data_IF_454462442953
#
_entry.id   IF_454462442953
#
_cell.length_a   1.000
_cell.length_b   1.000
_cell.length_c   1.000
_cell.angle_alpha   90.00
_cell.angle_beta   90.00
_cell.angle_gamma   90.00
#
_symmetry.space_group_name_H-M   'P 1'
#
loop_
_entity.id
_entity.type
_entity.pdbx_description
1 polymer ?
#
# COMPACT_ATOMS: atom_id res chain seq x y z
N UNK A 1 -20.40 12.06 14.74
CA UNK A 1 -18.82 11.62 14.20
C UNK A 1 -19.41 10.21 13.34
N UNK A 2 -19.33 9.85 12.27
CA UNK A 2 -19.08 9.08 11.13
C UNK A 2 -18.05 8.03 12.12
N UNK A 3 -18.47 6.64 12.20
CA UNK A 3 -17.83 5.49 12.43
C UNK A 3 -18.06 4.46 11.11
N UNK A 4 -17.73 4.96 10.09
CA UNK A 4 -17.31 4.46 8.52
C UNK A 4 -15.88 4.38 8.84
N UNK A 5 -15.07 2.51 8.36
CA UNK A 5 -14.21 2.64 8.07
C UNK A 5 -13.62 2.17 6.77
N UNK A 6 -12.55 2.21 6.28
CA UNK A 6 -12.02 1.61 5.08
C UNK A 6 -10.65 0.84 5.43
N UNK A 7 -10.24 -0.14 4.98
CA UNK A 7 -8.96 -1.15 5.59
C UNK A 7 -8.16 -0.93 3.76
N UNK A 8 -7.31 -1.42 3.93
CA UNK A 8 -6.18 -2.49 3.09
C UNK A 8 -5.90 -3.30 3.51
N UNK A 9 -6.62 -4.10 3.11
CA UNK A 9 -5.91 -5.58 3.27
C UNK A 9 -4.66 -6.85 2.37
N UNK A 10 -3.40 -6.38 2.69
CA UNK A 10 -2.66 -7.23 1.81
C UNK A 10 -2.28 -8.74 2.57
N UNK A 11 -2.71 -9.84 2.00
CA UNK A 11 -2.72 -11.05 2.56
C UNK A 11 -1.34 -11.66 1.69
N UNK A 12 -0.04 -12.27 2.20
CA UNK A 12 0.79 -13.28 1.78
C UNK A 12 0.84 -13.98 2.01
N UNK A 13 1.45 -15.12 0.81
CA UNK A 13 1.56 -16.60 1.48
C UNK A 13 2.85 -17.49 0.76
N UNK A 14 3.34 -17.74 1.90
CA UNK A 14 4.93 -18.52 1.50
C UNK A 14 5.35 -18.70 2.94
N UNK A 15 6.13 -19.91 2.53
CA UNK A 15 7.27 -20.23 3.78
C UNK A 15 8.61 -19.81 4.48
N UNK A 16 8.89 -19.31 2.92
CA UNK A 16 10.12 -18.76 3.20
C UNK A 16 10.62 -17.31 3.43
N UNK A 17 9.44 -16.03 3.65
CA UNK A 17 9.62 -14.86 3.83
C UNK A 17 8.53 -14.34 4.89
N UNK A 18 8.91 -14.27 6.09
CA UNK A 18 8.37 -13.52 6.82
C UNK A 18 8.34 -12.20 7.15
N UNK A 19 7.28 -11.51 7.42
CA UNK A 19 6.87 -9.95 7.83
C UNK A 19 8.69 -10.09 9.03
N UNK A 20 8.75 -8.60 9.02
CA UNK A 20 9.09 -7.78 9.98
C UNK A 20 8.89 -7.13 10.63
N UNK A 21 7.63 -6.83 10.37
CA UNK A 21 6.96 -5.94 11.35
C UNK A 21 6.31 -7.33 12.58
N UNK A 22 6.13 -6.67 13.73
CA UNK A 22 5.50 -7.59 15.31
C UNK A 22 4.05 -7.85 14.74
N UNK A 23 3.31 -9.34 14.56
CA UNK A 23 2.16 -9.45 14.73
C UNK A 23 1.63 -8.83 15.84
N UNK A 24 0.35 -8.44 15.89
CA UNK A 24 -0.57 -7.90 16.65
C UNK A 24 -0.08 -6.68 17.53
N UNK A 25 0.87 -5.86 16.84
CA UNK A 25 1.36 -4.37 17.16
C UNK A 25 0.77 -3.70 16.13
N UNK A 26 0.22 -2.42 16.81
CA UNK A 26 0.04 -1.13 15.94
C UNK A 26 1.12 -0.68 15.46
N UNK A 27 1.57 0.02 14.46
CA UNK A 27 2.61 0.77 14.07
C UNK A 27 2.28 1.95 13.09
N UNK A 28 3.13 2.64 12.53
CA UNK A 28 2.76 3.65 11.98
C UNK A 28 3.97 4.08 10.75
N UNK A 29 3.85 4.31 9.47
CA UNK A 29 4.68 4.35 8.43
C UNK A 29 5.58 5.71 8.76
N UNK A 30 5.16 6.58 8.70
CA UNK A 30 5.25 7.85 8.81
C UNK A 30 6.32 8.19 9.93
N UNK A 31 5.89 7.53 10.98
CA UNK A 31 6.28 8.18 12.52
C UNK A 31 7.03 7.10 12.85
N UNK A 32 7.25 6.22 12.51
CA UNK A 32 8.29 4.98 12.29
C UNK A 32 9.37 4.95 11.23
N UNK A 33 9.25 5.54 10.51
CA UNK A 33 10.44 5.87 9.19
C UNK A 33 10.72 7.12 9.20
N UNK A 34 11.18 8.11 9.81
CA UNK A 34 11.37 9.45 9.60
C UNK A 34 12.81 9.48 8.75
N UNK A 35 12.48 10.32 7.57
CA UNK A 35 13.08 10.68 6.57
C UNK A 35 14.43 11.22 7.35
N UNK A 36 15.80 11.22 6.39
CA UNK A 36 17.41 11.52 7.03
C UNK A 36 17.83 12.18 6.37
N UNK A 37 17.94 13.32 6.41
CA UNK A 37 18.66 14.59 5.75
C UNK A 37 19.79 14.39 4.71
N UNK A 38 19.53 14.51 3.24
CA UNK A 38 19.83 14.25 2.34
C UNK A 38 20.31 12.82 1.86
N UNK A 39 19.20 12.11 2.08
CA UNK A 39 19.64 10.01 1.80
C UNK A 39 17.88 9.77 1.85
N UNK A 40 17.94 8.91 0.83
CA UNK A 40 16.71 8.12 1.19
C UNK A 40 17.04 6.45 1.53
N UNK A 41 16.20 6.09 2.21
CA UNK A 41 16.10 4.97 3.08
C UNK A 41 15.08 3.85 2.54
N UNK A 42 15.63 3.03 2.37
CA UNK A 42 14.27 1.85 2.41
C UNK A 42 14.60 0.67 3.62
N UNK A 43 13.32 0.53 4.19
CA UNK A 43 13.07 -0.79 4.89
C UNK A 43 12.42 -1.76 4.00
N UNK A 44 13.09 -3.13 3.88
CA UNK A 44 11.66 -4.01 3.38
C UNK A 44 11.17 -4.80 4.66
N UNK A 45 9.94 -4.97 4.21
CA UNK A 45 9.48 -5.81 5.70
C UNK A 45 8.68 -6.84 5.42
N UNK A 46 8.97 -7.03 4.15
CA UNK A 46 8.36 -8.37 3.52
C UNK A 46 9.01 -8.66 2.53
N UNK A 47 9.45 -9.70 2.12
CA UNK A 47 10.73 -10.36 1.15
C UNK A 47 10.14 -11.30 -0.14
N UNK A 48 10.50 -11.29 -1.39
CA UNK A 48 10.04 -12.84 -2.35
C UNK A 48 9.35 -11.75 -3.24
N UNK A 49 8.85 -12.21 -4.27
CA UNK A 49 8.52 -11.67 -5.97
C UNK A 49 7.11 -10.64 -5.35
N UNK A 50 6.16 -10.85 -4.14
CA UNK A 50 5.65 -9.69 -4.26
C UNK A 50 5.88 -9.20 -2.44
N UNK A 51 7.28 -8.55 -2.86
CA UNK A 51 7.96 -8.02 -1.74
C UNK A 51 7.51 -6.57 -1.03
N UNK A 52 7.50 -6.01 0.01
CA UNK A 52 6.89 -4.90 0.40
C UNK A 52 8.15 -4.15 1.28
N UNK A 53 8.04 -2.58 0.65
CA UNK A 53 9.28 -2.01 1.54
C UNK A 53 8.45 -0.62 1.90
N UNK A 54 8.77 0.04 2.90
CA UNK A 54 8.80 1.79 3.23
C UNK A 54 9.70 2.21 2.62
N UNK A 55 9.98 3.22 2.03
CA UNK A 55 10.87 4.35 1.60
C UNK A 55 10.16 5.57 2.14
N UNK A 56 11.59 6.11 2.79
CA UNK A 56 11.72 7.85 3.53
C UNK A 56 12.92 8.49 2.76
N UNK A 57 12.15 9.73 1.90
CA UNK A 57 12.94 10.02 0.98
C UNK A 57 13.42 12.01 1.90
N UNK A 58 14.31 12.16 2.13
CA UNK A 58 14.86 13.48 2.26
C UNK A 58 14.67 15.03 1.45
N UNK A 59 14.03 15.93 1.36
CA UNK A 59 14.18 16.81 0.53
C UNK A 59 15.11 16.99 -0.17
N UNK A 60 14.57 17.15 -1.70
CA UNK A 60 15.96 17.68 -2.92
C UNK A 60 16.84 15.85 -3.00
N UNK A 61 15.78 14.75 -3.05
CA UNK A 61 16.09 13.32 -3.31
C UNK A 61 15.24 13.02 -4.17
N UNK A 62 16.15 11.92 -5.07
CA UNK A 62 15.25 10.82 -6.46
C UNK A 62 15.37 9.70 -6.31
N UNK A 63 14.98 8.88 -6.86
CA UNK A 63 15.49 7.26 -7.37
C UNK A 63 15.35 7.56 -8.51
N UNK A 64 16.58 7.43 -9.40
CA UNK A 64 16.87 7.63 -10.61
C UNK A 64 15.79 6.53 -11.44
N UNK A 65 15.10 6.50 -12.81
CA UNK A 65 14.55 5.67 -13.36
C UNK A 65 15.10 4.52 -13.86
N UNK A 66 13.90 3.54 -13.31
CA UNK A 66 14.65 2.10 -14.05
C UNK A 66 13.66 1.34 -14.23
N UNK A 67 13.97 0.12 -14.96
CA UNK A 67 13.05 -1.21 -15.36
C UNK A 67 12.41 -2.09 -14.58
N UNK A 68 11.65 -2.30 -14.45
CA UNK A 68 11.37 -3.26 -13.21
C UNK A 68 10.02 -3.88 -14.64
N UNK A 69 10.67 -5.61 -14.19
CA UNK A 69 9.56 -6.63 -15.20
C UNK A 69 8.17 -6.95 -14.31
N UNK A 70 7.62 -5.80 -13.39
CA UNK A 70 6.56 -6.22 -12.42
C UNK A 70 6.26 -4.51 -12.23
N UNK A 71 4.93 -4.72 -11.85
CA UNK A 71 4.55 -3.22 -11.95
C UNK A 71 4.92 -2.67 -9.91
N UNK A 72 4.54 -1.91 -9.55
CA UNK A 72 4.77 -1.41 -8.14
C UNK A 72 3.48 -0.69 -7.55
N UNK A 73 2.88 -0.90 -6.69
CA UNK A 73 1.65 -0.39 -6.13
C UNK A 73 2.71 0.79 -5.33
N UNK A 74 2.45 2.01 -5.69
CA UNK A 74 2.83 3.02 -4.64
C UNK A 74 2.21 3.83 -3.78
N UNK A 75 1.84 4.14 -2.50
CA UNK A 75 0.92 4.53 -1.40
C UNK A 75 1.77 5.33 -0.57
N UNK A 76 1.37 6.48 -1.45
CA UNK A 76 1.72 7.93 -0.35
C UNK A 76 1.44 7.97 0.48
N UNK A 77 2.29 8.17 2.34
CA UNK A 77 1.86 8.08 3.69
C UNK A 77 2.11 9.54 4.25
N UNK A 78 3.22 10.29 3.26
CA UNK A 78 3.58 11.48 4.10
C UNK A 78 3.91 12.60 3.31
N UNK A 79 3.80 13.59 2.77
CA UNK A 79 4.60 14.77 2.12
C UNK A 79 3.84 14.70 0.71
N UNK A 80 5.09 14.96 -0.47
CA UNK A 80 4.56 15.00 -1.76
C UNK A 80 5.64 14.01 -2.34
N UNK A 81 5.55 13.42 -3.38
CA UNK A 81 5.65 12.72 -4.57
C UNK A 81 5.72 12.71 -5.87
N UNK A 82 6.67 13.20 -6.81
CA UNK A 82 6.54 13.00 -8.17
C UNK A 82 7.22 11.69 -8.84
N UNK A 83 6.38 10.87 -9.69
CA UNK A 83 6.88 9.07 -10.36
C UNK A 83 6.60 9.64 -11.56
N UNK A 84 7.83 9.56 -12.49
CA UNK A 84 8.11 9.71 -13.90
C UNK A 84 8.53 8.44 -14.58
N UNK A 85 9.31 8.84 -15.54
CA UNK A 85 9.64 8.45 -17.09
C UNK A 85 9.16 6.97 -18.12
N UNK A 86 7.67 6.91 -17.23
CA UNK A 86 7.19 5.81 -18.28
C UNK A 86 5.59 6.81 -18.81
N UNK A 87 5.68 8.15 -18.82
CA UNK A 87 4.84 9.20 -19.83
C UNK A 87 5.42 10.10 -19.78
N UNK A 88 5.21 11.26 -20.89
CA UNK A 88 5.60 12.61 -21.24
C UNK A 88 5.13 13.75 -19.60
N UNK A 89 4.16 13.25 -19.56
CA UNK A 89 3.66 13.94 -17.86
C UNK A 89 4.38 13.07 -17.09
N UNK A 90 5.10 13.63 -16.05
CA UNK A 90 5.28 13.58 -13.96
C UNK A 90 4.17 13.20 -13.68
N UNK A 91 3.65 12.48 -12.27
CA UNK A 91 2.42 11.84 -12.27
C UNK A 91 3.02 12.72 -10.64
N UNK A 92 2.22 13.54 -10.15
CA UNK A 92 2.09 14.05 -8.99
C UNK A 92 1.64 13.13 -7.69
N UNK A 93 2.04 13.18 -6.80
CA UNK A 93 1.44 11.98 -5.44
C UNK A 93 0.85 13.61 -4.32
N UNK A 94 -0.16 13.58 -3.43
CA UNK A 94 -0.19 14.00 -2.66
C UNK A 94 -0.66 12.67 -1.31
N UNK A 95 -0.22 13.03 0.06
CA UNK A 95 -0.90 12.20 1.01
C UNK A 95 -2.44 11.34 0.50
N UNK A 96 -2.11 10.31 0.98
CA UNK A 96 -3.71 8.89 0.46
C UNK A 96 -3.32 8.50 -0.86
N UNK A 97 -2.61 9.79 -1.94
CA UNK A 97 -2.33 9.08 -3.18
C UNK A 97 -1.83 7.96 -3.24
N UNK A 98 -2.48 7.36 -4.66
CA UNK A 98 -1.62 5.80 -5.08
C UNK A 98 -1.50 5.87 -6.56
N UNK A 99 -0.46 5.48 -6.72
CA UNK A 99 -0.18 4.59 -8.28
C UNK A 99 -0.21 2.97 -8.53
N UNK A 100 -0.32 2.55 -9.68
CA UNK A 100 0.11 1.52 -10.54
C UNK A 100 1.39 1.77 -10.91
N UNK A 101 2.26 1.62 -10.68
CA UNK A 101 3.35 1.46 -12.57
C UNK A 101 3.26 0.74 -13.29
N UNK A 102 3.18 1.03 -14.52
CA UNK A 102 3.73 0.52 -15.40
C UNK A 102 4.69 -0.94 -15.44
N UNK A 103 4.71 -2.20 -16.32
CA UNK A 103 6.26 -3.17 -16.04
C UNK A 103 6.43 -2.34 -17.68
N UNK A 104 8.01 -2.77 -17.39
CA UNK A 104 8.95 -2.94 -18.31
C UNK A 104 9.05 -1.20 -18.94
N UNK A 105 8.89 -0.23 -18.50
CA UNK A 105 9.44 1.02 -18.44
C UNK A 105 9.68 1.84 -17.61
N UNK A 106 10.96 2.65 -17.51
CA UNK A 106 11.61 3.81 -17.05
C UNK A 106 10.41 3.87 -16.12
N UNK A 107 10.91 3.83 -14.34
CA UNK A 107 9.82 4.37 -13.21
C UNK A 107 11.18 4.65 -12.48
N UNK A 108 11.05 6.49 -12.20
CA UNK A 108 11.87 7.15 -11.39
C UNK A 108 10.81 7.62 -10.35
N UNK A 109 11.64 8.00 -9.30
CA UNK A 109 10.70 8.82 -7.95
C UNK A 109 11.95 9.96 -8.07
N UNK A 110 10.78 11.37 -7.37
CA UNK A 110 11.56 12.54 -6.77
C UNK A 110 10.60 12.78 -6.06
N UNK A 111 11.48 13.77 -4.83
CA UNK A 111 10.41 14.98 -3.96
C UNK A 111 11.28 16.13 -3.87
N UNK A 112 10.53 17.19 -3.47
CA UNK A 112 10.89 18.39 -3.17
C UNK A 112 10.77 18.75 -1.98
N UNK A 113 9.86 18.00 -1.29
CA UNK A 113 9.50 18.51 0.06
C UNK A 113 9.45 17.06 1.06
N UNK A 114 10.57 15.98 0.61
CA UNK A 114 10.40 14.80 1.81
C UNK A 114 9.10 14.10 1.71
N UNK A 115 9.10 12.39 1.73
CA UNK A 115 8.13 11.77 1.12
C UNK A 115 8.50 10.38 2.26
N UNK A 116 7.40 10.02 2.99
CA UNK A 116 7.40 8.57 3.21
C UNK A 116 6.15 7.99 2.69
N UNK A 117 6.94 6.53 1.70
CA UNK A 117 5.63 6.04 1.10
C UNK A 117 6.12 4.24 1.09
N UNK A 118 5.14 3.59 0.94
CA UNK A 118 5.08 2.04 1.18
C UNK A 118 5.04 1.79 -0.73
N UNK A 119 6.14 1.07 -1.09
CA UNK A 119 6.26 0.23 -2.37
C UNK A 119 5.85 -1.14 -1.89
N UNK A 120 4.94 -1.44 -3.27
CA UNK A 120 4.57 -2.98 -2.83
C UNK A 120 4.56 -3.82 -4.61
N UNK A 121 5.18 -4.80 -4.60
CA UNK A 121 6.00 -5.03 -6.13
C UNK A 121 4.56 -6.31 -6.28
N UNK A 122 4.22 -5.99 -7.34
CA UNK A 122 3.20 -6.58 -8.17
C UNK A 122 3.48 -7.72 -9.45
N UNK A 123 3.21 -8.70 -9.33
CA UNK A 123 3.58 -9.53 -10.52
C UNK A 123 2.98 -8.91 -11.30
N UNK A 124 3.36 -8.82 -13.12
CA UNK A 124 2.87 -9.09 -14.01
C UNK A 124 1.88 -9.75 -14.49
N UNK A 125 1.54 -11.15 -14.03
CA UNK A 125 0.99 -11.80 -14.55
C UNK A 125 -0.23 -11.58 -12.83
N UNK A 126 -0.10 -10.77 -12.41
CA UNK A 126 -1.32 -10.69 -11.75
C UNK A 126 -3.24 -10.36 -11.93
N UNK A 127 -3.95 -11.12 -11.33
CA UNK A 127 -4.97 -10.15 -11.68
C UNK A 127 -5.01 -9.00 -11.09
N UNK A 128 -5.25 -8.30 -11.43
CA UNK A 128 -5.50 -6.81 -11.74
C UNK A 128 -7.44 -6.00 -11.95
N UNK A 129 -7.62 -5.59 -11.34
CA UNK A 129 -9.47 -4.82 -10.87
C UNK A 129 -9.19 -4.16 -12.12
N UNK A 130 -9.72 -4.19 -13.34
CA UNK A 130 -10.10 -3.15 -14.39
C UNK A 130 -10.31 -1.80 -14.36
N UNK A 131 -11.23 -1.50 -13.07
CA UNK A 131 -11.02 -0.13 -12.56
C UNK A 131 -9.75 0.78 -12.02
N UNK A 132 -8.52 0.23 -12.04
CA UNK A 132 -7.16 0.52 -11.70
C UNK A 132 -6.60 0.61 -13.42
N UNK A 133 -5.66 1.75 -13.72
CA UNK A 133 -5.02 1.76 -14.74
C UNK A 133 -3.56 2.06 -14.39
N UNK A 134 -2.66 1.08 -14.57
CA UNK A 134 -1.55 1.82 -14.66
C UNK A 134 -0.81 3.37 -15.15
N UNK A 135 -0.16 3.50 -14.44
CA UNK A 135 0.44 5.24 -14.53
C UNK A 135 -0.94 6.43 -14.38
N UNK A 136 -2.26 5.87 -13.74
CA UNK A 136 -3.51 6.95 -13.28
C UNK A 136 -2.74 6.98 -11.73
N UNK A 137 -2.96 8.12 -11.24
CA UNK A 137 -3.09 8.77 -9.81
C UNK A 137 -4.51 8.16 -9.07
N UNK A 138 -4.50 7.64 -8.02
CA UNK A 138 -6.21 7.37 -7.44
C UNK A 138 -6.13 7.09 -6.04
N UNK A 139 -6.92 7.18 -5.36
CA UNK A 139 -6.81 6.99 -3.84
C UNK A 139 -7.71 5.44 -3.32
N UNK A 140 -6.96 4.51 -2.73
CA UNK A 140 -7.54 3.52 -2.34
C UNK A 140 -8.67 3.74 -1.47
N UNK A 141 -9.05 4.38 -0.40
CA UNK A 141 -9.88 4.59 -0.21
C UNK A 141 -11.83 5.17 -0.96
N UNK A 142 -11.50 5.37 -2.23
CA UNK A 142 -11.83 5.75 -3.12
C UNK A 142 -12.53 4.79 -4.29
N UNK A 143 -12.02 3.52 -4.02
CA UNK A 143 -12.61 2.14 -4.48
C UNK A 143 -13.56 1.62 -4.10
N UNK A 144 -13.83 2.00 -2.69
CA UNK A 144 -15.05 1.46 -2.33
C UNK A 144 -15.66 2.72 -1.55
N UNK A 145 -17.42 2.53 -1.63
CA UNK A 145 -18.47 3.33 -0.87
C UNK A 145 -19.12 2.52 0.24
N UNK A 146 -19.26 2.90 1.27
CA UNK A 146 -19.80 2.67 2.62
C UNK A 146 -21.44 2.47 2.15
N UNK A 147 -22.05 1.27 2.55
CA UNK A 147 -23.21 1.22 2.41
C UNK A 147 -23.62 0.83 3.88
N UNK A 148 -25.48 1.18 4.02
CA UNK A 148 -25.57 0.85 5.80
C UNK A 148 -25.88 -0.21 5.62
N UNK A 149 -25.15 -0.95 6.71
CA UNK A 149 -25.46 -1.92 7.66
C UNK A 149 -24.53 -2.84 6.59
N UNK A 150 -23.85 -2.77 6.27
CA UNK A 150 -22.60 -3.46 5.05
C UNK A 150 -21.79 -3.25 5.36
N UNK A 151 -20.49 -4.51 4.83
CA UNK A 151 -18.98 -4.75 4.21
C UNK A 151 -19.12 -4.57 2.93
N UNK A 152 -18.73 -3.21 2.50
CA UNK A 152 -18.07 -3.73 1.02
C UNK A 152 -16.71 -3.90 0.98
N UNK A 153 -16.17 -4.60 -0.11
CA UNK A 153 -15.11 -4.90 0.01
C UNK A 153 -14.70 -5.02 -2.00
N UNK A 154 -13.15 -5.24 -2.06
CA UNK A 154 -12.91 -4.69 -3.64
C UNK A 154 -11.35 -5.69 -3.66
N UNK A 155 -11.37 -6.57 -4.41
CA UNK A 155 -10.07 -6.93 -5.13
C UNK A 155 -9.41 -6.33 -5.45
N UNK A 156 -8.61 -5.88 -5.47
CA UNK A 156 -7.64 -4.64 -6.00
C UNK A 156 -6.77 -5.57 -6.85
N UNK A 157 -5.69 -6.68 -6.31
CA UNK A 157 -4.92 -7.15 -7.07
C UNK A 157 -4.78 -8.74 -6.32
N UNK A 158 -4.84 -9.57 -7.13
CA UNK A 158 -4.75 -11.34 -6.67
C UNK A 158 -4.19 -11.98 -7.92
N UNK A 159 -2.93 -13.22 -7.06
CA UNK A 159 -1.97 -14.21 -7.91
C UNK A 159 -2.34 -14.66 -7.06
N UNK A 160 -1.58 -16.10 -7.05
CA UNK A 160 -1.53 -17.21 -5.97
C UNK A 160 -0.73 -17.22 -5.20
N UNK A 161 0.15 -16.07 -4.62
CA UNK A 161 0.87 -15.74 -3.17
C UNK A 161 0.27 -14.81 -2.22
N UNK A 162 0.05 -13.73 -3.05
CA UNK A 162 -0.77 -12.37 -2.80
C UNK A 162 -2.19 -11.90 -2.92
N UNK A 163 -2.66 -11.40 -1.78
CA UNK A 163 -4.10 -10.53 -2.16
C UNK A 163 -4.52 -9.44 -1.25
N UNK A 164 -4.52 -8.29 -2.56
CA UNK A 164 -4.37 -7.14 -2.27
C UNK A 164 -6.33 -6.53 -1.92
N UNK A 165 -6.76 -6.42 -0.83
CA UNK A 165 -8.29 -5.97 -0.95
C UNK A 165 -8.75 -5.11 -0.59
N UNK A 166 -9.40 -4.12 -0.72
CA UNK A 166 -9.90 -2.61 -0.16
C UNK A 166 -11.02 -3.30 0.36
N UNK A 167 -11.32 -2.72 1.83
CA UNK A 167 -12.61 -3.01 2.31
C UNK A 167 -13.22 -1.54 3.41
N UNK A 168 -14.84 -1.35 3.00
CA UNK A 168 -15.36 -0.74 3.59
C UNK A 168 -16.17 -1.17 4.81
N UNK A 169 -16.38 -0.50 6.01
CA UNK A 169 -16.87 -1.29 6.53
C UNK A 169 -17.96 0.23 7.41
N UNK A 170 -19.31 0.01 7.38
CA UNK A 170 -20.34 1.06 7.97
C UNK A 170 -20.27 0.91 9.78
N UNK A 171 -20.36 2.00 10.33
CA UNK A 171 -21.05 1.95 11.80
C UNK A 171 -21.68 0.57 12.33
N UNK A 172 -20.74 -0.51 13.53
CA UNK A 172 -20.88 -1.49 14.32
C UNK A 172 -21.34 -2.53 13.15
N UNK A 173 -20.52 -2.81 12.08
CA UNK A 173 -20.38 -3.84 11.16
C UNK A 173 -18.69 -4.71 11.49
N UNK A 174 -18.39 -5.70 11.32
CA UNK A 174 -17.13 -6.46 11.65
C UNK A 174 -16.96 -7.55 10.88
N UNK A 175 -15.91 -7.83 10.62
CA UNK A 175 -15.59 -9.66 10.62
C UNK A 175 -15.75 -10.56 11.61
N UNK A 176 -15.92 -11.56 11.68
CA UNK A 176 -16.27 -12.73 12.87
C UNK A 176 -14.41 -12.95 12.63
N UNK A 177 -14.40 -13.31 14.14
CA UNK A 177 -12.81 -13.93 13.76
C UNK A 177 -12.40 -15.31 13.06
N UNK A 178 -11.33 -15.20 12.23
CA UNK A 178 -11.13 -16.61 11.04
C UNK A 178 -9.54 -16.11 10.76
N UNK A 179 -9.04 -17.62 10.54
CA UNK A 179 -7.44 -17.31 10.33
C UNK A 179 -7.42 -16.77 9.00
N UNK A 180 -6.87 -16.13 8.93
CA UNK A 180 -5.67 -15.74 7.41
C UNK A 180 -4.75 -17.29 6.70
N UNK A 181 -4.92 -17.27 5.30
CA UNK A 181 -3.71 -17.95 5.04
C UNK A 181 -2.39 -17.47 4.92
N UNK A 182 -1.82 -17.61 5.60
CA UNK A 182 -0.50 -16.52 5.64
C UNK A 182 -0.04 -15.67 6.54
N UNK A 183 0.25 -14.96 6.08
CA UNK A 183 0.51 -13.26 7.36
C UNK A 183 -0.57 -11.99 6.30
N UNK A 184 -0.66 -11.40 6.34
CA UNK A 184 -1.59 -10.29 6.91
C UNK A 184 -1.31 -8.94 7.20
N UNK A 185 -0.65 -7.78 6.36
CA UNK A 185 -0.61 -6.43 6.37
C UNK A 185 -1.72 -5.16 6.54
N UNK A 186 -2.65 -4.88 7.64
CA UNK A 186 -3.68 -3.97 7.37
C UNK A 186 -3.16 -2.74 7.40
N UNK A 187 -3.59 -1.56 6.40
CA UNK A 187 -3.67 -0.36 6.37
C UNK A 187 -4.97 -0.06 7.10
N UNK A 188 -4.85 0.73 7.82
CA UNK A 188 -6.36 2.18 8.10
C UNK A 188 -6.39 3.07 7.32
N UNK A 189 -7.12 3.21 6.15
CA UNK A 189 -7.38 4.41 4.84
C UNK A 189 -8.11 5.40 5.94
N UNK A 190 -9.21 5.18 6.50
CA UNK A 190 -10.35 6.43 7.17
C UNK A 190 -10.81 5.48 8.17
N UNK A 191 -10.84 6.36 9.38
CA UNK A 191 -11.36 6.02 10.47
C UNK A 191 -10.80 5.12 11.36
N UNK A 192 -11.62 4.92 12.20
CA UNK A 192 -10.94 4.11 13.54
C UNK A 192 -11.29 2.47 13.63
N UNK A 193 -10.95 1.56 14.17
CA UNK A 193 -11.64 0.29 14.23
C UNK A 193 -10.34 0.07 14.81
N UNK A 194 -11.14 -1.71 16.12
CA UNK A 194 -10.33 -2.58 16.44
C UNK A 194 -10.19 -4.05 15.97
N UNK A 195 -8.90 -4.03 16.13
CA UNK A 195 -8.30 -5.66 14.96
C UNK A 195 -8.18 -6.83 16.60
N UNK A 196 -9.17 -7.50 16.91
CA UNK A 196 -8.63 -8.40 17.65
C UNK A 196 -7.59 -9.88 17.18
N UNK A 197 -6.29 -9.89 17.89
CA UNK A 197 -5.36 -10.75 17.28
C UNK A 197 -4.89 -11.65 18.77
N UNK A 198 -5.56 -12.84 18.23
CA UNK A 198 -4.71 -14.19 19.37
C UNK A 198 -5.93 -13.42 20.88
N UNK A 199 -7.09 -13.30 20.89
CA UNK A 199 -8.20 -12.84 21.74
C UNK A 199 -7.13 -11.80 22.57
N UNK A 200 -6.55 -10.37 21.66
CA UNK A 200 -5.93 -9.47 21.98
C UNK A 200 -6.41 -8.25 21.65
N UNK A 201 -7.37 -7.22 21.97
CA UNK A 201 -7.22 -6.11 21.10
C UNK A 201 -6.34 -5.10 21.00
#
# INVERSE_FOLDING_TARGET
YKNERTYCITQLKGDECKMKEEAGKVFSIAKDNKAVEGCTISKEVHSGENYISYFSMAEDTDISAELFPYHKLIVLAEGELEVYGFSEDTKKLTEDDSIFTPCDVPVGIKTKSGAIFIEIAIRKDSMMNKVIKAGEVFQLSNLVQYQDGKIVNMDVVHNDNMKFVVMAFDKDTGLAEHAAPGEAIIFALDGEGVISYEGKD
#
